data_IF_264513709272
#
_entry.id   IF_264513709272
#
_cell.length_a   1.000
_cell.length_b   1.000
_cell.length_c   1.000
_cell.angle_alpha   90.00
_cell.angle_beta   90.00
_cell.angle_gamma   90.00
#
_symmetry.space_group_name_H-M   'P 1'
#
loop_
_entity.id
_entity.type
_entity.pdbx_description
1 polymer ?
#
# COMPACT_ATOMS: atom_id res chain seq x y z
N UNK A 1 9.08 2.07 -4.86
CA UNK A 1 9.44 2.43 -3.71
C UNK A 1 9.62 1.37 -2.61
N UNK A 2 10.42 1.06 -2.15
CA UNK A 2 10.48 -0.05 -0.62
C UNK A 2 10.41 0.40 0.60
N UNK A 3 9.66 0.33 2.07
CA UNK A 3 9.55 0.37 3.34
C UNK A 3 10.66 -0.32 3.66
N UNK A 4 10.97 -0.26 4.75
CA UNK A 4 11.90 -0.80 5.59
C UNK A 4 10.89 -1.14 6.67
N UNK A 5 11.16 -2.18 7.42
CA UNK A 5 10.18 -3.00 8.43
C UNK A 5 9.22 -1.98 8.90
N UNK A 6 8.47 -2.54 8.58
CA UNK A 6 6.93 -1.59 9.54
C UNK A 6 6.30 -2.69 11.02
N UNK A 7 6.27 -1.92 11.70
CA UNK A 7 5.79 -2.17 13.10
C UNK A 7 3.78 -1.35 12.92
N UNK A 8 3.13 -2.31 13.52
CA UNK A 8 1.90 -1.57 13.82
C UNK A 8 0.89 -2.43 15.06
N UNK A 9 0.22 -1.86 15.42
CA UNK A 9 -0.53 -2.80 16.47
C UNK A 9 -1.89 -1.80 16.05
N UNK A 10 -2.96 -2.78 16.60
CA UNK A 10 -4.28 -2.51 16.02
C UNK A 10 -5.43 -3.20 17.56
N UNK A 11 -6.13 -2.54 18.15
CA UNK A 11 -6.92 -2.74 19.19
C UNK A 11 -8.47 -3.16 18.42
N UNK A 12 -8.93 -3.83 18.84
CA UNK A 12 -10.52 -4.76 18.30
C UNK A 12 -11.28 -4.79 19.05
N UNK A 13 -12.64 -4.87 19.04
CA UNK A 13 -13.59 -5.52 19.69
C UNK A 13 -14.60 -6.03 18.68
N UNK A 14 -15.21 -7.22 18.95
CA UNK A 14 -15.81 -7.52 17.99
C UNK A 14 -16.95 -8.26 19.08
N UNK A 15 -18.18 -8.69 18.38
CA UNK A 15 -19.12 -9.56 19.12
C UNK A 15 -19.30 -10.71 18.79
N UNK A 16 -18.80 -11.94 19.54
CA UNK A 16 -19.63 -13.49 18.70
C UNK A 16 -20.18 -13.84 20.09
N UNK A 17 -22.17 -14.67 19.51
CA UNK A 17 -22.78 -15.07 20.46
C UNK A 17 -22.89 -14.64 21.82
N UNK A 18 -23.24 -12.96 21.62
CA UNK A 18 -24.13 -12.27 23.24
C UNK A 18 -22.17 -12.02 23.89
N UNK A 19 -20.72 -12.63 23.07
CA UNK A 19 -19.92 -12.03 24.02
C UNK A 19 -19.14 -10.98 23.10
N UNK A 20 -18.81 -9.52 24.11
CA UNK A 20 -18.03 -8.92 23.33
C UNK A 20 -16.59 -9.14 24.00
N UNK A 21 -15.76 -9.78 22.50
CA UNK A 21 -14.11 -10.16 23.11
C UNK A 21 -13.59 -8.64 22.83
N UNK A 22 -12.51 -8.11 23.42
CA UNK A 22 -11.54 -7.17 22.90
C UNK A 22 -9.94 -7.69 22.94
N UNK A 23 -9.59 -7.02 22.12
CA UNK A 23 -7.87 -7.47 21.62
C UNK A 23 -7.01 -6.15 21.60
N UNK A 24 -5.36 -6.37 21.67
CA UNK A 24 -4.54 -5.91 21.04
C UNK A 24 -3.85 -6.87 19.94
N UNK A 25 -3.67 -6.32 18.88
CA UNK A 25 -2.90 -7.87 18.04
C UNK A 25 -1.60 -6.08 17.28
N UNK A 26 -0.39 -7.25 17.89
CA UNK A 26 0.85 -6.29 17.58
C UNK A 26 1.47 -7.21 16.03
N UNK A 27 1.61 -6.43 14.82
CA UNK A 27 2.11 -6.65 13.82
C UNK A 27 3.00 -6.43 13.31
N UNK A 28 4.15 -7.30 12.52
CA UNK A 28 5.33 -6.92 12.11
C UNK A 28 5.47 -7.03 10.28
N UNK A 29 5.66 -6.31 9.69
CA UNK A 29 5.78 -6.59 7.88
C UNK A 29 7.18 -6.29 7.46
N UNK A 30 7.60 -7.38 7.25
CA UNK A 30 9.50 -7.11 6.58
C UNK A 30 9.36 -5.79 5.46
N UNK A 31 9.00 -5.66 4.80
CA UNK A 31 8.50 -4.45 4.09
C UNK A 31 7.03 -4.34 3.02
N UNK A 32 7.20 -3.39 2.83
CA UNK A 32 6.17 -3.33 1.91
C UNK A 32 6.92 -2.84 0.07
N UNK A 33 6.79 -3.16 -0.95
CA UNK A 33 7.65 -2.49 -1.76
C UNK A 33 6.19 -1.97 -3.02
N UNK A 34 5.89 -0.87 -3.50
CA UNK A 34 4.93 -0.44 -4.82
C UNK A 34 5.65 0.00 -5.73
N UNK A 35 5.79 -0.48 -6.87
CA UNK A 35 6.49 -0.05 -8.17
C UNK A 35 5.15 0.40 -8.83
N UNK A 36 4.98 1.53 -9.77
CA UNK A 36 4.24 2.33 -10.10
C UNK A 36 4.36 2.59 -11.30
N UNK A 37 3.62 2.19 -13.03
CA UNK A 37 4.37 2.58 -14.15
C UNK A 37 3.24 3.66 -14.52
N UNK A 38 3.76 4.83 -14.75
CA UNK A 38 3.04 6.07 -14.78
C UNK A 38 3.67 6.05 -16.64
N UNK A 39 2.32 6.95 -17.49
CA UNK A 39 2.45 7.30 -18.74
C UNK A 39 2.26 8.59 -18.60
N UNK A 40 2.66 9.37 -19.69
CA UNK A 40 2.20 10.87 -19.72
C UNK A 40 2.41 10.81 -21.30
N UNK A 41 1.33 11.35 -21.94
CA UNK A 41 1.23 11.81 -23.29
C UNK A 41 2.05 13.07 -23.73
N UNK A 42 2.68 13.09 -25.45
CA UNK A 42 3.15 13.88 -25.64
C UNK A 42 2.07 15.31 -25.69
N UNK A 43 1.03 15.07 -25.99
CA UNK A 43 -0.35 15.83 -25.69
C UNK A 43 -0.44 16.46 -24.23
N UNK A 44 0.66 17.31 -23.81
CA UNK A 44 0.28 18.17 -22.33
C UNK A 44 -0.81 18.53 -21.39
N UNK A 45 -2.04 18.58 -22.44
CA UNK A 45 -3.60 18.99 -22.00
C UNK A 45 -3.92 17.72 -21.88
N UNK A 46 -3.43 16.52 -21.79
CA UNK A 46 -3.72 15.19 -21.07
C UNK A 46 -3.15 14.79 -19.50
N UNK A 47 -3.39 14.55 -18.79
CA UNK A 47 -3.59 14.03 -17.76
C UNK A 47 -2.26 12.78 -17.40
N UNK A 48 -1.57 12.98 -16.34
CA UNK A 48 -0.44 11.42 -16.64
C UNK A 48 -1.64 10.60 -16.36
N UNK A 49 -1.86 9.08 -16.56
CA UNK A 49 -2.08 7.82 -16.66
C UNK A 49 -1.49 6.95 -15.59
N UNK A 50 -1.72 6.37 -14.66
CA UNK A 50 -1.31 5.41 -13.83
C UNK A 50 -1.37 3.80 -14.63
N UNK A 51 -0.71 3.25 -15.40
CA UNK A 51 -0.64 2.10 -16.57
C UNK A 51 -1.08 0.94 -15.64
N UNK A 52 -0.13 0.55 -14.70
CA UNK A 52 0.12 -0.66 -13.83
C UNK A 52 0.56 -0.15 -12.45
N UNK A 53 0.64 -0.31 -11.22
CA UNK A 53 0.89 -0.45 -9.91
C UNK A 53 0.68 -1.81 -9.29
N UNK A 54 2.23 -2.45 -8.78
CA UNK A 54 2.40 -3.47 -8.79
C UNK A 54 2.60 -3.18 -7.12
N UNK A 55 2.00 -3.99 -6.09
CA UNK A 55 2.46 -4.04 -4.51
C UNK A 55 2.81 -5.71 -4.31
N UNK A 56 3.69 -5.46 -3.32
CA UNK A 56 4.91 -6.91 -2.72
C UNK A 56 4.94 -6.47 -1.35
N UNK A 57 4.30 -7.75 -0.56
CA UNK A 57 4.43 -7.56 0.59
C UNK A 57 5.82 -8.38 1.64
N UNK A 58 6.57 -8.25 1.73
CA UNK A 58 7.53 -9.08 2.93
C UNK A 58 6.58 -9.70 3.75
N UNK A 59 7.49 -10.67 4.58
CA UNK A 59 7.01 -11.43 5.46
C UNK A 59 5.97 -10.94 6.37
N UNK A 60 4.80 -11.19 6.76
CA UNK A 60 3.79 -10.74 7.79
C UNK A 60 3.81 -11.66 9.14
N UNK A 61 4.39 -11.08 10.55
CA UNK A 61 4.34 -11.80 11.75
C UNK A 61 2.88 -11.07 12.21
N UNK A 62 2.31 -11.95 13.08
CA UNK A 62 1.15 -10.88 13.86
C UNK A 62 1.37 -11.83 15.29
N UNK A 63 1.43 -11.00 16.55
CA UNK A 63 1.35 -11.32 17.94
C UNK A 63 -0.08 -10.67 18.83
N UNK A 64 -0.72 -11.99 19.22
CA UNK A 64 -1.71 -11.19 20.25
C UNK A 64 -1.47 -11.03 21.31
N UNK A 65 -2.27 -10.26 22.12
CA UNK A 65 -1.57 -10.00 23.53
C UNK A 65 -2.48 -10.58 25.10
N UNK A 66 -3.23 -12.10 24.59
CA UNK A 66 -4.40 -12.55 24.93
C UNK A 66 -4.07 -14.03 25.10
N UNK A 67 -4.30 -14.52 25.99
CA UNK A 67 -3.69 -15.77 26.71
C UNK A 67 -5.16 -16.81 26.28
N UNK A 68 -6.20 -16.40 25.17
CA UNK A 68 -7.35 -17.35 24.57
C UNK A 68 -6.94 -18.02 23.43
N UNK A 69 -7.29 -19.02 23.82
CA UNK A 69 -6.46 -20.63 22.52
C UNK A 69 -7.28 -20.17 21.29
N UNK A 70 -8.55 -19.51 20.60
CA UNK A 70 -8.56 -19.12 19.74
C UNK A 70 -7.40 -18.14 19.29
N UNK A 71 -7.22 -17.01 19.79
CA UNK A 71 -6.00 -16.12 19.33
C UNK A 71 -4.62 -17.12 19.16
N UNK A 72 -4.38 -18.11 19.92
CA UNK A 72 -3.58 -18.85 19.28
C UNK A 72 -3.57 -19.56 18.32
N UNK A 73 -4.34 -20.48 17.57
CA UNK A 73 -5.18 -20.42 16.60
C UNK A 73 -5.30 -19.40 15.37
N UNK A 74 -5.27 -18.18 15.52
CA UNK A 74 -4.97 -17.36 14.58
C UNK A 74 -3.81 -16.96 14.13
N UNK A 75 -2.90 -16.78 15.06
CA UNK A 75 -1.76 -16.80 15.34
C UNK A 75 -0.57 -17.54 14.32
N UNK A 76 -0.94 -18.73 14.92
CA UNK A 76 -0.72 -20.03 14.20
C UNK A 76 -1.25 -20.28 12.16
N UNK A 77 -2.30 -19.79 12.19
CA UNK A 77 -2.97 -19.78 10.83
C UNK A 77 -1.94 -18.75 9.83
N UNK A 78 -1.90 -17.59 10.87
CA UNK A 78 -1.25 -16.58 9.65
C UNK A 78 0.28 -17.09 9.89
N UNK A 79 0.92 -17.05 11.04
CA UNK A 79 2.40 -17.80 10.35
C UNK A 79 2.68 -18.64 9.90
N UNK A 80 1.86 -19.55 9.68
CA UNK A 80 1.55 -21.18 8.78
C UNK A 80 1.64 -20.58 7.41
N UNK A 81 0.36 -19.65 7.11
CA UNK A 81 0.23 -19.11 5.87
C UNK A 81 0.26 -17.87 5.02
N UNK A 82 1.80 -17.78 5.37
CA UNK A 82 2.09 -16.22 4.81
C UNK A 82 1.74 -16.03 3.51
N UNK A 83 1.62 -16.49 2.78
CA UNK A 83 1.47 -16.55 1.61
C UNK A 83 -0.28 -15.78 0.84
N UNK A 84 -1.15 -16.81 1.47
CA UNK A 84 -2.47 -16.66 2.04
C UNK A 84 -2.89 -15.40 1.79
N UNK A 85 -1.90 -14.18 3.59
CA UNK A 85 -2.23 -13.66 4.09
C UNK A 85 -1.30 -12.29 3.22
N UNK A 86 -0.38 -12.74 2.44
CA UNK A 86 0.40 -11.29 1.31
C UNK A 86 -0.87 -11.05 0.20
N UNK A 87 -1.62 -12.30 -0.11
CA UNK A 87 -2.36 -12.31 -1.03
C UNK A 87 -3.49 -11.60 -0.80
N UNK A 88 -4.18 -11.64 0.40
CA UNK A 88 -5.95 -10.93 0.70
C UNK A 88 -5.20 -9.92 1.07
N UNK A 89 -3.85 -8.91 1.95
CA UNK A 89 -3.32 -7.82 2.07
C UNK A 89 -3.33 -7.06 0.49
N UNK A 90 -2.43 -7.97 -0.26
CA UNK A 90 -2.01 -7.29 -1.94
C UNK A 90 -3.17 -6.76 -2.38
N UNK A 91 -4.19 -7.58 -2.68
CA UNK A 91 -5.59 -7.61 -3.34
C UNK A 91 -6.44 -6.55 -3.05
N UNK A 92 -6.50 -6.47 -1.49
CA UNK A 92 -7.20 -5.22 -0.80
C UNK A 92 -6.73 -4.18 -1.11
N UNK A 93 -5.81 -3.83 -1.14
CA UNK A 93 -4.89 -2.51 -1.23
C UNK A 93 -4.61 -2.22 -2.38
N UNK A 94 -4.45 -2.44 -3.70
CA UNK A 94 -4.19 -2.54 -4.89
C UNK A 94 -5.09 -1.73 -5.46
N UNK A 95 -6.58 -1.84 -5.29
CA UNK A 95 -7.75 -0.57 -5.86
C UNK A 95 -7.43 0.46 -5.14
N UNK A 96 -7.49 0.83 -3.92
CA UNK A 96 -6.96 1.97 -3.22
C UNK A 96 -5.99 2.52 -3.42
N UNK A 97 -5.10 2.24 -3.42
CA UNK A 97 -4.03 2.60 -3.69
C UNK A 97 -3.99 3.21 -5.36
N UNK A 98 -4.29 2.57 -6.38
CA UNK A 98 -4.50 2.86 -7.75
C UNK A 98 -5.05 4.17 -7.79
N UNK A 99 -6.61 4.34 -7.28
CA UNK A 99 -7.26 5.46 -7.48
C UNK A 99 -6.44 6.09 -6.31
N UNK A 100 -5.70 6.64 -5.65
CA UNK A 100 -5.13 7.40 -4.64
C UNK A 100 -3.93 8.24 -5.62
N UNK A 101 -3.40 6.97 -6.14
CA UNK A 101 -2.08 7.24 -7.07
C UNK A 101 -2.81 8.49 -8.49
N UNK A 102 -3.93 7.98 -8.84
CA UNK A 102 -4.31 8.53 -9.85
C UNK A 102 -5.21 10.00 -9.34
N UNK A 103 -5.54 10.05 -8.43
CA UNK A 103 -6.25 11.23 -7.72
C UNK A 103 -4.65 12.68 -7.67
N UNK A 104 -3.58 11.67 -7.18
CA UNK A 104 -2.28 12.98 -7.04
C UNK A 104 -1.99 12.95 -8.89
N UNK A 105 -1.94 11.89 -9.81
CA UNK A 105 -1.15 12.74 -10.82
C UNK A 105 -2.47 13.50 -11.62
N UNK A 106 -3.70 13.28 -11.35
CA UNK A 106 -5.00 13.91 -11.99
C UNK A 106 -4.94 15.69 -11.61
N UNK A 107 -4.22 15.43 -10.65
CA UNK A 107 -3.87 17.03 -9.68
C UNK A 107 -2.50 17.50 -10.33
N UNK A 108 -2.03 17.04 -10.98
CA UNK A 108 -0.46 17.41 -11.80
C UNK A 108 -1.03 18.42 -13.07
N UNK A 109 -0.48 19.55 -13.30
CA UNK A 109 -0.15 20.50 -14.83
C UNK A 109 0.02 20.35 -15.35
N UNK A 110 0.80 19.40 -16.27
CA UNK A 110 1.47 19.01 -17.03
C UNK A 110 2.24 20.21 -17.86
N UNK A 111 0.79 21.12 -18.90
CA UNK A 111 1.76 21.78 -19.11
C UNK A 111 2.56 23.15 -18.73
N UNK A 112 1.78 23.58 -17.08
CA UNK A 112 2.57 24.32 -16.01
C UNK A 112 4.25 23.71 -16.38
N UNK A 113 4.14 22.73 -15.95
CA UNK A 113 5.22 21.76 -15.88
C UNK A 113 6.52 22.08 -16.60
N UNK A 114 6.17 21.44 -17.77
CA UNK A 114 6.65 21.86 -19.22
C UNK A 114 7.05 23.47 -19.51
N UNK A 115 6.18 24.47 -19.73
CA UNK A 115 6.36 25.68 -19.51
C UNK A 115 7.87 26.34 -18.37
N UNK A 116 7.54 25.98 -17.29
CA UNK A 116 8.88 25.62 -16.17
C UNK A 116 10.00 25.56 -16.55
N UNK A 117 10.13 24.63 -16.92
CA UNK A 117 11.30 24.15 -17.89
C UNK A 117 11.53 24.06 -18.51
N UNK A 118 11.00 24.11 -19.47
CA UNK A 118 11.76 24.84 -21.27
C UNK A 118 12.92 25.88 -20.88
N UNK A 119 12.48 27.12 -20.32
CA UNK A 119 13.86 27.73 -20.63
C UNK A 119 15.40 27.28 -19.61
N UNK A 120 15.22 26.18 -19.11
CA UNK A 120 15.74 25.41 -18.31
C UNK A 120 16.60 24.60 -19.44
N UNK A 121 16.27 23.97 -20.69
CA UNK A 121 16.41 23.29 -21.70
C UNK A 121 17.13 24.19 -22.71
N UNK A 122 16.53 25.31 -22.87
CA UNK A 122 16.84 25.83 -24.16
C UNK A 122 18.17 26.92 -23.82
N UNK A 123 18.81 27.03 -22.54
CA UNK A 123 19.93 27.23 -21.96
C UNK A 123 21.22 26.17 -22.36
N UNK A 124 20.85 24.66 -22.46
CA UNK A 124 21.43 23.98 -23.19
C UNK A 124 21.96 23.71 -24.38
N UNK A 125 21.43 24.68 -25.38
CA UNK A 125 21.93 24.79 -26.48
C UNK A 125 21.02 23.58 -27.53
N UNK A 126 19.75 23.62 -27.72
CA UNK A 126 19.60 22.26 -29.23
C UNK A 126 18.68 23.60 -29.88
#
# INVERSE_FOLDING_TARGET
VMTHELKGHCEWSGETFGIVKSGKTNFTVDHLQVRALVTQSLDVRQKPQLRDLDLELGWVKVKMDSPMTLNLMIEGIINAFPRLIRHIIVDTLEEPLREKVQEILNKINVESVVDDNLPRLDGFGL
#
